data_IF_439394692871
#
_entry.id   IF_439394692871
#
_cell.length_a   1.000
_cell.length_b   1.000
_cell.length_c   1.000
_cell.angle_alpha   90.00
_cell.angle_beta   90.00
_cell.angle_gamma   90.00
#
_symmetry.space_group_name_H-M   'P 1'
#
loop_
_entity.id
_entity.type
_entity.pdbx_description
1 polymer ?
#
# COMPACT_ATOMS: atom_id res chain seq x y z
N UNK A 1 4.01 17.96 15.98
CA UNK A 1 3.07 18.97 14.83
C UNK A 1 3.47 18.85 13.40
N UNK A 2 2.62 18.06 13.01
CA UNK A 2 2.93 17.25 11.48
C UNK A 2 2.25 18.46 10.38
N UNK A 3 2.86 19.46 9.87
CA UNK A 3 2.82 20.11 9.00
C UNK A 3 1.55 19.71 8.03
N UNK A 4 0.48 20.10 8.16
CA UNK A 4 -0.06 20.09 6.56
C UNK A 4 0.31 20.48 5.71
N UNK A 5 1.46 20.68 4.88
CA UNK A 5 1.71 21.27 4.13
C UNK A 5 1.48 20.31 2.21
N UNK A 6 0.63 21.15 2.11
CA UNK A 6 -0.12 20.08 0.49
C UNK A 6 1.04 19.88 -0.10
N UNK A 7 1.74 18.60 -0.56
CA UNK A 7 2.58 18.07 -1.37
C UNK A 7 1.74 17.46 -2.72
N UNK A 8 2.37 18.25 -3.60
CA UNK A 8 1.74 17.88 -5.23
C UNK A 8 2.65 16.93 -5.51
N UNK A 9 1.99 16.08 -5.77
CA UNK A 9 3.22 14.85 -6.48
C UNK A 9 3.52 15.23 -7.90
N UNK A 10 2.60 15.97 -8.69
CA UNK A 10 2.60 16.24 -10.19
C UNK A 10 3.89 17.49 -9.80
N UNK A 11 3.65 17.90 -9.04
CA UNK A 11 4.57 19.23 -9.18
C UNK A 11 6.33 18.93 -8.90
N UNK A 12 6.66 17.71 -7.74
CA UNK A 12 7.60 17.36 -7.37
C UNK A 12 8.53 16.23 -8.50
N UNK A 13 7.50 15.50 -9.80
CA UNK A 13 7.70 14.64 -10.41
C UNK A 13 8.40 15.78 -11.90
N UNK A 14 8.12 16.82 -11.95
CA UNK A 14 7.85 17.89 -12.98
C UNK A 14 9.49 18.34 -12.39
N UNK A 15 9.90 18.38 -11.05
CA UNK A 15 10.82 19.43 -10.44
C UNK A 15 11.95 18.22 -10.74
N UNK A 16 11.97 16.96 -10.15
CA UNK A 16 13.08 15.94 -10.38
C UNK A 16 13.44 15.77 -11.68
N UNK A 17 12.30 16.58 -13.14
CA UNK A 17 12.52 15.87 -14.24
C UNK A 17 13.30 17.19 -14.57
N UNK A 18 13.30 18.15 -14.27
CA UNK A 18 13.44 19.05 -14.80
C UNK A 18 15.00 19.51 -14.07
N UNK A 19 15.07 18.96 -12.95
CA UNK A 19 17.10 18.71 -12.18
C UNK A 19 17.77 17.85 -12.74
N UNK A 20 16.85 16.79 -13.63
CA UNK A 20 17.96 15.44 -14.13
C UNK A 20 18.15 16.04 -15.54
N UNK A 21 17.40 17.16 -15.78
CA UNK A 21 17.33 17.97 -17.38
C UNK A 21 18.80 18.82 -17.52
N UNK A 22 18.80 19.61 -16.33
CA UNK A 22 19.49 20.73 -15.99
C UNK A 22 21.25 19.98 -15.46
N UNK A 23 20.88 18.87 -14.81
CA UNK A 23 21.82 18.10 -14.10
C UNK A 23 22.86 17.01 -15.45
N UNK A 24 22.08 16.62 -16.48
CA UNK A 24 22.12 16.90 -17.90
C UNK A 24 23.66 17.36 -19.03
N UNK A 25 23.05 18.81 -18.98
CA UNK A 25 23.96 19.69 -19.49
C UNK A 25 25.17 20.05 -18.53
N UNK A 26 25.51 19.49 -17.50
CA UNK A 26 26.69 19.56 -16.43
C UNK A 26 27.68 18.13 -16.75
N UNK A 27 27.10 16.86 -17.17
CA UNK A 27 27.50 15.92 -17.25
C UNK A 27 27.25 15.01 -15.81
N UNK A 28 26.33 15.43 -14.61
CA UNK A 28 25.95 15.20 -13.95
C UNK A 28 25.22 13.49 -13.99
N UNK A 29 25.17 12.81 -13.06
CA UNK A 29 24.70 11.38 -12.94
C UNK A 29 23.26 11.12 -12.66
N UNK A 30 22.11 10.80 -12.86
CA UNK A 30 20.38 10.77 -12.72
C UNK A 30 20.81 10.96 -11.28
N UNK A 31 19.95 11.66 -10.68
CA UNK A 31 19.83 12.02 -9.23
C UNK A 31 18.51 11.75 -8.91
N UNK A 32 17.90 11.37 -7.93
CA UNK A 32 16.60 10.19 -7.28
C UNK A 32 16.95 11.17 -6.00
N UNK A 33 15.56 10.66 -5.36
CA UNK A 33 15.43 11.27 -3.61
C UNK A 33 16.33 11.22 -2.51
N UNK A 34 17.35 12.30 -2.52
CA UNK A 34 18.17 11.49 -1.27
C UNK A 34 17.41 10.79 -0.10
N UNK A 35 17.07 10.20 0.17
CA UNK A 35 16.17 9.19 1.74
C UNK A 35 17.41 9.93 3.17
N UNK A 36 18.67 9.64 2.84
CA UNK A 36 19.27 9.34 4.31
C UNK A 36 19.47 10.77 4.56
N UNK A 37 20.42 11.94 3.53
CA UNK A 37 20.50 12.83 4.04
C UNK A 37 19.10 13.82 3.76
N UNK A 38 17.67 13.67 3.48
CA UNK A 38 16.70 14.21 4.18
C UNK A 38 16.63 14.34 5.70
N UNK A 39 16.20 12.83 5.94
CA UNK A 39 16.25 12.41 7.46
C UNK A 39 17.18 13.06 8.09
N UNK A 40 18.74 13.14 8.03
CA UNK A 40 19.85 14.23 8.21
C UNK A 40 19.22 15.30 8.49
N UNK A 41 18.91 15.84 7.65
CA UNK A 41 18.47 17.25 7.39
C UNK A 41 17.19 17.58 8.30
N UNK A 42 16.44 16.67 8.27
CA UNK A 42 15.23 17.01 9.19
C UNK A 42 15.44 16.42 10.99
N UNK A 43 16.27 15.68 10.84
CA UNK A 43 16.62 15.63 12.14
C UNK A 43 17.38 16.71 12.92
N UNK A 44 18.25 17.37 12.02
CA UNK A 44 18.73 18.94 12.14
C UNK A 44 18.20 19.97 12.47
N UNK A 45 16.30 19.75 12.35
CA UNK A 45 15.62 21.00 12.48
C UNK A 45 15.43 21.87 11.56
N UNK A 46 15.97 21.23 10.17
CA UNK A 46 15.88 22.56 9.17
C UNK A 46 14.90 22.51 8.83
N UNK A 47 13.75 23.89 8.46
CA UNK A 47 12.30 24.00 8.47
C UNK A 47 12.19 24.58 6.30
N UNK A 48 13.46 25.11 5.61
CA UNK A 48 13.19 25.75 4.89
C UNK A 48 14.44 24.92 3.89
N UNK A 49 13.94 25.33 2.34
CA UNK A 49 14.97 24.91 0.80
C UNK A 49 16.25 25.46 0.98
N UNK A 50 16.19 26.50 2.06
CA UNK A 50 17.66 27.46 1.93
C UNK A 50 18.64 26.43 2.63
N UNK A 51 18.34 25.32 3.44
CA UNK A 51 19.49 24.42 3.83
C UNK A 51 19.81 23.31 2.46
N UNK A 52 19.33 22.76 1.76
CA UNK A 52 19.70 22.22 0.53
C UNK A 52 20.64 23.68 -0.24
N UNK A 53 20.37 24.93 -0.47
CA UNK A 53 21.19 25.73 -0.68
C UNK A 53 22.68 25.14 -0.27
N UNK A 54 22.25 25.98 0.78
CA UNK A 54 23.85 25.44 2.24
C UNK A 54 24.47 24.50 1.72
N UNK A 55 23.85 23.64 1.91
CA UNK A 55 24.76 22.42 1.05
C UNK A 55 25.21 22.31 0.14
N UNK A 56 24.89 22.63 -0.98
CA UNK A 56 24.92 22.54 -2.32
C UNK A 56 26.37 23.27 -2.06
N UNK A 57 26.10 24.45 -2.03
CA UNK A 57 27.53 25.44 -1.79
C UNK A 57 28.81 25.25 -0.87
N UNK A 58 28.81 23.94 0.03
CA UNK A 58 29.69 23.77 1.24
C UNK A 58 30.02 22.13 0.49
N UNK A 59 29.33 21.44 -0.18
CA UNK A 59 29.71 20.25 -1.22
C UNK A 59 30.44 21.29 -2.41
N UNK A 60 29.87 22.18 -2.91
CA UNK A 60 31.12 22.98 -4.14
C UNK A 60 32.68 23.70 -3.58
N UNK A 61 32.43 24.08 -2.05
CA UNK A 61 33.60 24.71 -1.67
C UNK A 61 34.50 22.73 -1.00
N UNK A 62 33.79 22.46 -0.73
CA UNK A 62 35.04 21.05 -0.38
C UNK A 62 35.48 20.43 -1.38
N UNK A 63 34.77 20.29 -2.66
CA UNK A 63 35.54 19.73 -3.67
C UNK A 63 36.51 20.48 -4.44
N UNK A 64 36.30 21.72 -4.21
CA UNK A 64 37.76 22.72 -4.75
C UNK A 64 38.49 22.98 -4.01
N UNK A 65 38.57 23.35 -2.29
CA UNK A 65 39.75 23.18 -1.68
C UNK A 65 40.17 21.95 -0.70
N UNK A 66 39.27 21.02 -0.10
CA UNK A 66 39.59 19.72 0.24
C UNK A 66 39.77 18.60 -0.70
N UNK A 67 39.76 18.71 -1.61
CA UNK A 67 39.95 17.89 -2.73
C UNK A 67 41.20 16.87 -2.46
N UNK A 68 42.38 17.38 -2.49
CA UNK A 68 43.78 16.98 -2.12
C UNK A 68 43.68 15.97 -0.79
N UNK A 69 42.92 16.51 0.09
CA UNK A 69 42.79 15.71 1.52
C UNK A 69 41.96 14.31 1.27
N UNK A 70 40.95 14.40 0.72
CA UNK A 70 40.04 13.51 0.46
C UNK A 70 40.70 11.92 -0.49
N UNK A 71 41.86 12.41 -1.26
CA UNK A 71 42.20 11.40 -1.89
C UNK A 71 43.11 10.40 -1.03
N UNK A 72 43.38 10.41 0.32
CA UNK A 72 44.15 9.51 0.74
C UNK A 72 42.84 9.10 1.75
N UNK A 73 41.25 9.07 1.48
CA UNK A 73 40.44 8.25 1.85
C UNK A 73 40.57 6.75 2.15
N UNK A 74 40.73 6.19 2.61
CA UNK A 74 40.62 4.32 2.60
C UNK A 74 39.21 4.16 1.97
N UNK A 75 38.75 3.16 1.35
CA UNK A 75 37.75 2.42 0.97
C UNK A 75 36.90 1.83 1.94
N UNK A 76 37.79 1.70 3.01
CA UNK A 76 37.14 0.66 4.13
C UNK A 76 36.07 1.98 4.77
N UNK A 77 36.36 3.26 4.99
CA UNK A 77 35.74 4.53 5.58
C UNK A 77 34.99 5.32 5.14
N UNK A 78 34.60 4.83 4.01
CA UNK A 78 33.52 4.95 2.49
C UNK A 78 32.22 3.74 2.84
N UNK A 79 32.53 2.62 3.01
CA UNK A 79 31.92 1.29 2.88
C UNK A 79 31.43 1.58 4.18
N UNK A 80 31.72 1.59 5.51
CA UNK A 80 31.44 1.96 6.62
C UNK A 80 30.44 2.84 6.76
N UNK A 81 30.27 3.83 6.63
CA UNK A 81 29.82 4.94 6.27
C UNK A 81 28.19 4.97 5.59
N UNK A 82 28.05 4.17 4.32
CA UNK A 82 27.17 3.40 3.46
C UNK A 82 26.42 2.54 4.58
N UNK A 83 27.45 1.22 4.95
CA UNK A 83 26.32 0.61 6.27
C UNK A 83 26.00 1.14 7.30
N UNK A 84 26.19 2.08 7.59
CA UNK A 84 25.83 2.61 8.98
C UNK A 84 24.85 4.10 8.37
N UNK A 85 24.56 4.36 7.44
CA UNK A 85 23.33 5.10 6.93
C UNK A 85 22.27 4.24 6.33
N UNK A 86 22.40 3.03 5.83
CA UNK A 86 21.55 1.79 5.56
C UNK A 86 21.14 1.09 6.88
N UNK A 87 22.00 1.38 7.88
CA UNK A 87 20.95 0.32 9.26
C UNK A 87 19.95 1.31 9.65
N UNK A 88 20.36 2.81 9.80
CA UNK A 88 19.63 3.54 9.85
C UNK A 88 17.96 3.72 9.07
N UNK A 89 18.18 3.42 8.06
CA UNK A 89 17.10 3.43 7.05
C UNK A 89 15.58 1.95 7.42
N UNK A 90 16.31 1.02 7.44
CA UNK A 90 15.74 -0.18 8.17
C UNK A 90 14.90 -0.29 9.46
N UNK A 91 13.66 -0.24 9.45
CA UNK A 91 12.59 -0.29 10.17
C UNK A 91 11.86 -1.55 10.73
N UNK A 92 12.63 -1.88 11.19
CA UNK A 92 11.98 -3.86 11.67
C UNK A 92 10.65 -3.57 12.29
N UNK A 93 10.51 -2.75 13.36
CA UNK A 93 9.28 -3.00 14.07
C UNK A 93 8.24 -2.43 12.81
N UNK A 94 8.04 -1.78 11.74
CA UNK A 94 7.07 -1.44 10.55
C UNK A 94 7.23 -2.84 9.83
N UNK A 95 8.08 -4.08 9.78
CA UNK A 95 8.19 -5.36 8.92
C UNK A 95 7.25 -6.08 9.88
N UNK A 96 7.54 -5.99 11.35
CA UNK A 96 6.86 -6.97 12.38
C UNK A 96 5.19 -6.59 12.58
N UNK A 97 5.15 -5.29 12.42
CA UNK A 97 3.70 -4.70 12.66
C UNK A 97 2.78 -5.28 11.25
N UNK A 98 3.96 -4.89 10.19
CA UNK A 98 3.16 -5.45 8.82
C UNK A 98 2.85 -7.03 9.03
N UNK A 99 3.54 -8.23 8.61
CA UNK A 99 3.22 -9.23 9.52
C UNK A 99 2.18 -9.66 10.51
N UNK A 100 1.35 -9.03 11.14
CA UNK A 100 -0.03 -9.11 12.34
C UNK A 100 -0.70 -8.65 11.50
N UNK A 101 -0.71 -7.71 10.88
CA UNK A 101 -1.90 -6.58 10.13
C UNK A 101 -2.27 -7.73 8.82
N UNK A 102 -1.26 -7.38 7.76
CA UNK A 102 -1.62 -8.31 6.63
C UNK A 102 -0.40 -9.25 5.85
N UNK A 103 -0.94 -10.57 6.53
CA UNK A 103 0.19 -11.40 5.53
C UNK A 103 0.66 -11.26 4.10
N UNK A 104 -0.27 -10.98 3.14
CA UNK A 104 -0.42 -10.38 1.89
C UNK A 104 1.24 -9.28 1.74
N UNK A 105 0.72 -8.12 2.42
CA UNK A 105 1.54 -7.09 2.05
C UNK A 105 3.16 -7.72 2.69
N UNK A 106 3.56 -8.29 3.77
CA UNK A 106 4.52 -8.85 4.48
C UNK A 106 5.23 -9.85 2.93
N UNK A 107 4.57 -9.98 2.61
CA UNK A 107 5.35 -11.24 1.46
C UNK A 107 5.82 -10.41 0.22
N UNK A 108 4.59 -9.20 -0.03
CA UNK A 108 5.22 -8.38 -1.22
C UNK A 108 6.62 -8.05 -0.60
N UNK A 109 6.59 -7.27 0.67
CA UNK A 109 7.64 -6.90 0.95
C UNK A 109 9.57 -7.62 1.29
N UNK A 110 9.19 -9.19 1.64
CA UNK A 110 9.71 -9.88 2.02
C UNK A 110 10.54 -10.50 -0.02
N UNK A 111 9.06 -10.73 -1.04
CA UNK A 111 9.85 -10.52 -1.98
C UNK A 111 10.53 -9.64 -2.79
N UNK A 112 10.62 -8.22 -1.85
CA UNK A 112 11.04 -7.38 -2.75
C UNK A 112 13.06 -7.61 -2.00
N UNK A 113 12.54 -7.50 -0.93
CA UNK A 113 14.12 -7.52 -0.30
C UNK A 113 15.00 -9.07 -0.45
N UNK A 114 13.87 -10.07 -0.75
CA UNK A 114 15.15 -11.39 -1.20
C UNK A 114 14.97 -10.63 -2.72
N UNK A 115 14.44 -10.42 -3.69
CA UNK A 115 14.55 -10.09 -5.14
C UNK A 115 15.83 -9.32 -5.43
N UNK A 116 15.81 -8.22 -4.42
CA UNK A 116 17.08 -7.65 -4.75
C UNK A 116 18.83 -8.21 -4.22
N UNK A 117 18.72 -8.77 -3.27
CA UNK A 117 19.66 -9.41 -2.36
C UNK A 117 20.00 -10.17 -3.54
N UNK A 118 19.06 -11.11 -4.26
CA UNK A 118 19.65 -12.49 -4.91
C UNK A 118 19.63 -12.05 -6.36
N UNK A 119 19.32 -10.89 -6.65
CA UNK A 119 18.82 -11.14 -8.45
C UNK A 119 19.37 -9.11 -9.18
N UNK A 120 18.88 -8.47 -9.49
CA UNK A 120 19.21 -6.96 -10.01
C UNK A 120 17.72 -6.17 -9.73
N UNK A 121 17.85 -5.00 -9.14
CA UNK A 121 17.38 -3.79 -8.65
C UNK A 121 16.13 -3.87 -9.52
N UNK A 122 16.35 -4.10 -11.47
CA UNK A 122 15.47 -4.20 -12.13
C UNK A 122 14.30 -5.32 -11.98
N UNK A 123 14.81 -5.91 -12.26
CA UNK A 123 14.07 -7.25 -11.96
C UNK A 123 12.97 -7.30 -10.77
N UNK A 124 13.71 -7.31 -9.89
CA UNK A 124 13.05 -7.42 -8.86
C UNK A 124 11.78 -6.19 -8.58
N UNK A 125 12.01 -4.51 -9.22
CA UNK A 125 10.92 -4.06 -8.90
C UNK A 125 9.96 -4.24 -9.92
N UNK A 126 9.96 -4.87 -11.37
CA UNK A 126 9.19 -5.73 -12.07
C UNK A 126 8.05 -6.43 -11.19
N UNK A 127 9.04 -7.46 -10.76
CA UNK A 127 8.53 -8.65 -9.83
C UNK A 127 7.27 -7.99 -9.05
N UNK A 128 7.97 -7.09 -7.68
CA UNK A 128 6.69 -6.80 -6.77
C UNK A 128 5.76 -6.06 -7.37
N UNK A 129 6.16 -5.11 -8.21
CA UNK A 129 4.79 -4.51 -8.78
C UNK A 129 3.59 -5.02 -9.46
N UNK A 130 4.45 -6.55 -9.90
CA UNK A 130 3.60 -7.27 -10.66
C UNK A 130 2.76 -8.17 -9.37
N UNK A 131 3.50 -8.55 -9.17
CA UNK A 131 2.93 -9.30 -7.21
C UNK A 131 1.40 -8.04 -7.18
N UNK A 132 1.97 -7.19 -6.26
CA UNK A 132 1.14 -5.61 -5.87
C UNK A 132 -0.23 -5.89 -6.93
N UNK A 133 0.44 -5.41 -8.18
CA UNK A 133 -1.24 -5.59 -9.16
C UNK A 133 -2.00 -6.62 -8.97
N UNK A 134 -1.23 -8.16 -9.21
CA UNK A 134 -2.35 -9.32 -8.91
C UNK A 134 -2.87 -9.03 -7.70
N UNK A 135 -2.56 -8.64 -6.58
CA UNK A 135 -2.93 -8.83 -5.72
C UNK A 135 -4.38 -7.61 -5.56
N UNK A 136 -4.09 -6.89 -5.91
CA UNK A 136 -5.16 -5.64 -5.72
C UNK A 136 -6.24 -6.16 -6.86
N UNK A 137 -5.31 -6.74 -8.06
CA UNK A 137 -6.87 -7.84 -8.96
C UNK A 137 -7.67 -8.67 -8.38
N UNK A 138 -6.94 -9.30 -7.42
CA UNK A 138 -7.47 -10.81 -6.34
C UNK A 138 -8.72 -10.37 -5.96
N UNK A 139 -7.80 -9.00 -4.87
CA UNK A 139 -8.84 -8.24 -4.10
C UNK A 139 -10.03 -7.44 -4.76
N UNK A 140 -10.26 -6.80 -6.28
CA UNK A 140 -11.31 -6.64 -6.57
C UNK A 140 -11.67 -8.17 -6.64
N UNK A 141 -11.38 -9.26 -7.71
CA UNK A 141 -12.28 -10.10 -7.87
C UNK A 141 -12.95 -11.12 -6.83
N UNK A 142 -12.94 -10.69 -5.50
CA UNK A 142 -13.31 -11.25 -4.52
C UNK A 142 -13.71 -10.72 -3.67
N UNK A 143 -15.10 -9.72 -3.81
CA UNK A 143 -15.71 -8.63 -2.52
C UNK A 143 -15.98 -9.60 -1.99
N UNK A 144 -16.41 -9.02 -0.73
CA UNK A 144 -16.96 -9.45 0.27
C UNK A 144 -18.79 -9.48 0.23
N UNK A 145 -19.10 -10.56 0.23
CA UNK A 145 -20.48 -10.42 0.36
C UNK A 145 -21.02 -10.72 1.50
N UNK A 146 -22.22 -10.38 2.06
CA UNK A 146 -22.39 -10.70 3.73
C UNK A 146 -24.11 -10.83 3.66
N UNK A 147 -24.85 -11.55 4.28
CA UNK A 147 -26.08 -11.55 4.32
C UNK A 147 -26.74 -11.06 5.98
N UNK A 148 -27.41 -10.14 5.70
CA UNK A 148 -27.82 -9.39 7.19
C UNK A 148 -29.11 -9.77 7.23
N UNK A 149 -29.40 -9.76 8.84
CA UNK A 149 -30.24 -10.34 9.75
C UNK A 149 -31.14 -9.01 10.30
N UNK A 150 -32.34 -9.53 11.14
CA UNK A 150 -32.67 -8.13 11.45
C UNK A 150 -32.40 -8.36 13.15
N UNK A 151 -31.97 -7.28 13.59
CA UNK A 151 -31.56 -7.43 15.35
C UNK A 151 -32.89 -7.38 16.04
N UNK A 152 -33.31 -7.81 16.72
CA UNK A 152 -34.47 -7.70 17.65
C UNK A 152 -34.35 -6.57 18.81
N UNK A 153 -35.83 -6.26 18.89
CA UNK A 153 -36.02 -4.87 18.94
C UNK A 153 -35.89 -3.16 17.98
N UNK A 154 -35.39 -3.69 17.06
CA UNK A 154 -34.38 -2.22 16.32
C UNK A 154 -35.32 -2.61 14.47
N UNK A 155 -34.89 -1.61 14.17
CA UNK A 155 -35.16 -1.56 12.76
C UNK A 155 -34.17 -1.74 11.73
N UNK A 156 -32.61 -2.23 12.32
CA UNK A 156 -31.44 -2.17 12.13
C UNK A 156 -31.26 -3.74 11.70
N UNK A 157 -30.48 -3.69 10.52
CA UNK A 157 -29.97 -5.01 9.67
C UNK A 157 -28.72 -4.67 9.77
N UNK A 158 -27.99 -5.87 9.98
CA UNK A 158 -26.76 -6.48 10.35
C UNK A 158 -26.22 -7.90 10.11
N UNK A 159 -24.81 -7.82 9.60
CA UNK A 159 -24.68 -9.30 9.54
C UNK A 159 -24.50 -10.38 10.39
N UNK A 160 -25.46 -11.48 9.98
CA UNK A 160 -25.65 -12.51 10.98
C UNK A 160 -24.08 -13.68 11.46
N UNK A 161 -23.16 -13.44 10.24
CA UNK A 161 -21.81 -13.98 11.58
C UNK A 161 -21.31 -13.02 12.14
N UNK A 162 -21.43 -11.84 11.92
CA UNK A 162 -20.48 -10.73 13.20
C UNK A 162 -21.50 -10.31 14.43
N UNK A 163 -23.04 -11.00 14.08
CA UNK A 163 -24.05 -10.07 15.10
C UNK A 163 -24.80 -11.83 15.77
N UNK A 164 -24.46 -12.77 16.61
CA UNK A 164 -25.06 -13.94 16.74
C UNK A 164 -26.91 -13.70 17.54
N UNK A 165 -27.02 -12.37 17.62
CA UNK A 165 -28.10 -12.23 18.04
C UNK A 165 -29.43 -11.91 16.94
N UNK A 166 -28.62 -11.73 16.02
CA UNK A 166 -29.31 -11.14 14.50
C UNK A 166 -30.28 -12.32 14.02
N UNK A 167 -31.28 -12.28 14.24
CA UNK A 167 -32.47 -13.51 13.68
C UNK A 167 -32.83 -13.12 11.89
N UNK A 168 -32.96 -14.33 11.30
CA UNK A 168 -33.16 -14.29 9.61
C UNK A 168 -34.53 -13.88 10.15
N UNK A 169 -35.34 -13.06 9.26
CA UNK A 169 -36.66 -12.71 9.20
C UNK A 169 -37.13 -14.21 7.66
N UNK A 170 -38.29 -15.28 8.21
CA UNK A 170 -38.83 -16.47 7.66
C UNK A 170 -38.86 -15.87 6.41
N UNK A 171 -38.27 -16.20 5.20
CA UNK A 171 -39.13 -15.82 3.69
C UNK A 171 -38.44 -15.37 3.19
N UNK A 172 -37.65 -13.91 4.11
CA UNK A 172 -36.85 -12.82 3.23
C UNK A 172 -35.01 -13.08 3.12
N UNK A 173 -34.67 -13.09 1.57
CA UNK A 173 -33.12 -13.01 2.08
C UNK A 173 -32.88 -11.68 1.91
N UNK A 174 -31.90 -10.96 2.30
CA UNK A 174 -31.46 -9.94 2.41
C UNK A 174 -30.26 -9.71 2.40
N UNK A 175 -29.50 -9.71 1.09
CA UNK A 175 -27.86 -9.61 0.49
C UNK A 175 -27.17 -8.16 0.18
N UNK A 176 -25.90 -7.97 1.30
CA UNK A 176 -25.40 -6.99 1.13
C UNK A 176 -23.94 -7.03 0.62
N UNK A 177 -23.50 -6.64 -1.03
CA UNK A 177 -22.54 -6.36 -1.47
C UNK A 177 -21.78 -5.26 -1.54
N UNK A 178 -20.98 -5.12 -0.21
CA UNK A 178 -20.05 -4.15 0.13
C UNK A 178 -18.88 -4.36 -0.98
N UNK A 179 -19.28 -4.15 -2.25
CA UNK A 179 -17.94 -3.74 -3.16
C UNK A 179 -18.51 -3.39 -4.80
N UNK A 180 -17.96 -2.40 -5.79
CA UNK A 180 -18.84 -2.07 -7.11
C UNK A 180 -18.64 -3.26 -8.13
N UNK A 181 -19.53 -3.45 -8.91
CA UNK A 181 -19.66 -4.54 -9.46
C UNK A 181 -19.07 -4.03 -11.13
N UNK A 182 -17.80 -4.63 -11.24
CA UNK A 182 -17.09 -5.03 -12.36
C UNK A 182 -17.13 -5.90 -12.94
N UNK A 183 -17.10 -6.09 -14.51
CA UNK A 183 -16.56 -7.13 -15.40
C UNK A 183 -15.94 -8.60 -14.79
N UNK A 184 -15.01 -8.46 -14.16
CA UNK A 184 -13.89 -9.84 -13.29
C UNK A 184 -14.53 -9.86 -11.93
N UNK A 185 -16.05 -9.28 -11.71
CA UNK A 185 -16.57 -10.30 -10.10
C UNK A 185 -18.03 -10.84 -11.01
N UNK A 186 -18.40 -10.32 -11.76
CA UNK A 186 -19.82 -10.68 -12.52
C UNK A 186 -20.20 -12.26 -11.91
N UNK A 187 -19.22 -13.17 -12.54
CA UNK A 187 -18.98 -14.44 -12.46
C UNK A 187 -19.24 -15.18 -11.32
N UNK A 188 -18.03 -14.55 -10.37
CA UNK A 188 -17.71 -15.27 -8.86
C UNK A 188 -19.06 -14.39 -8.09
N UNK A 189 -19.58 -13.38 -8.18
CA UNK A 189 -21.23 -12.66 -7.94
C UNK A 189 -21.83 -13.57 -7.95
N UNK A 190 -22.08 -13.43 -9.14
CA UNK A 190 -23.54 -14.60 -9.93
C UNK A 190 -23.53 -15.95 -9.19
N UNK A 191 -21.97 -16.68 -9.46
CA UNK A 191 -22.22 -18.11 -8.52
C UNK A 191 -22.60 -17.92 -7.02
N UNK A 192 -22.05 -16.98 -6.68
CA UNK A 192 -21.87 -17.11 -4.59
C UNK A 192 -23.61 -16.77 -4.61
N UNK A 193 -24.29 -15.29 -5.14
CA UNK A 193 -25.45 -15.28 -4.81
C UNK A 193 -26.22 -16.14 -5.31
N UNK A 194 -26.76 -17.23 -6.36
CA UNK A 194 -26.93 -18.46 -6.54
C UNK A 194 -27.15 -19.63 -5.54
N UNK A 195 -25.60 -19.46 -4.79
CA UNK A 195 -25.67 -20.44 -3.79
C UNK A 195 -26.28 -20.35 -2.80
N UNK A 196 -26.18 -18.67 -2.35
CA UNK A 196 -27.10 -18.48 -1.25
C UNK A 196 -28.88 -18.61 -1.10
N UNK A 197 -28.98 -18.58 -2.83
CA UNK A 197 -30.22 -18.50 -3.08
C UNK A 197 -30.60 -19.84 -2.92
N UNK A 198 -30.33 -20.73 -3.48
CA UNK A 198 -30.15 -22.18 -3.14
C UNK A 198 -30.30 -22.97 -1.70
N UNK A 199 -29.68 -22.60 -1.08
CA UNK A 199 -29.76 -23.04 0.72
C UNK A 199 -30.95 -22.74 0.88
N UNK A 200 -31.00 -21.12 0.67
CA UNK A 200 -32.41 -20.66 1.69
C UNK A 200 -33.32 -20.92 0.83
N UNK A 201 -33.48 -21.70 -0.07
CA UNK A 201 -35.14 -22.45 -0.82
C UNK A 201 -34.57 -23.93 -0.07
N UNK A 202 -33.91 -24.13 0.15
CA UNK A 202 -33.51 -25.94 0.43
C UNK A 202 -34.57 -25.44 2.43
N UNK A 203 -33.83 -24.76 2.99
CA UNK A 203 -34.54 -24.31 3.92
C UNK A 203 -35.91 -24.08 4.21
N UNK A 204 -36.30 -23.35 3.56
CA UNK A 204 -37.96 -22.78 3.17
C UNK A 204 -38.46 -24.58 2.41
N UNK A 205 -38.39 -25.24 1.98
CA UNK A 205 -38.92 -26.50 1.58
C UNK A 205 -39.19 -27.30 2.74
N UNK A 206 -38.30 -26.96 3.70
CA UNK A 206 -38.13 -28.02 4.73
C UNK A 206 -39.17 -27.49 6.23
N UNK A 207 -39.13 -25.83 5.79
CA UNK A 207 -40.32 -25.55 6.82
C UNK A 207 -41.39 -25.14 6.35
N UNK A 208 -41.88 -25.59 5.00
CA UNK A 208 -43.37 -25.76 4.55
C UNK A 208 -44.25 -24.62 4.02
N UNK A 209 -42.86 -23.55 3.55
CA UNK A 209 -43.84 -21.70 3.09
C UNK A 209 -43.21 -21.92 1.89
N UNK A 210 -43.66 -20.88 1.11
CA UNK A 210 -44.01 -21.06 -0.33
C UNK A 210 -43.45 -19.97 -0.99
N UNK A 211 -43.16 -19.18 -0.41
CA UNK A 211 -42.55 -17.71 -1.28
C UNK A 211 -41.31 -17.22 -0.43
N UNK A 212 -39.92 -17.10 -1.50
CA UNK A 212 -38.95 -16.37 -1.22
C UNK A 212 -38.99 -15.02 -1.73
N UNK A 213 -38.88 -14.09 -1.26
CA UNK A 213 -38.62 -12.47 -1.16
C UNK A 213 -37.06 -12.46 -1.50
N UNK A 214 -36.23 -11.96 -2.66
CA UNK A 214 -35.25 -11.49 -2.70
C UNK A 214 -34.41 -10.12 -2.35
N UNK A 215 -34.08 -9.77 -1.78
CA UNK A 215 -33.64 -7.99 -1.44
C UNK A 215 -32.55 -8.23 -1.64
N UNK A 216 -31.92 -7.58 -2.36
CA UNK A 216 -30.30 -6.44 -2.84
C UNK A 216 -30.37 -5.55 -2.04
N UNK A 217 -29.42 -5.43 -1.07
CA UNK A 217 -28.87 -3.87 -0.87
C UNK A 217 -27.56 -3.63 -1.15
N UNK A 218 -27.63 -2.55 -2.61
CA UNK A 218 -26.34 -2.55 -3.36
C UNK A 218 -25.91 -1.05 -2.96
N UNK A 219 -25.34 -1.01 -1.83
CA UNK A 219 -25.21 0.61 -0.89
C UNK A 219 -23.96 1.00 -2.03
N UNK A 220 -23.91 1.72 -3.17
CA UNK A 220 -23.01 2.15 -3.64
C UNK A 220 -22.40 3.55 -3.08
#
# INVERSE_FOLDING_TARGET
MFKNDHIDGNKEMIAIGMMNVAGSCTSCYLTTWPFPRSAVNYNAGCKTAMSNVVMAIAVMFTLLFLTPLFHYTPLVVLSAIIIAAMLGLIDYEAAIHLWKVDMFDFVVCMSACIGVAFGSVEISLVLVVAISVIRVLLFLARPRTFVQGNLPNSMVYRNVDQYPNASNVPGILILEIDAPIYFANTNYLRERITRWINDEEDRIKSAGESSLQYVYDCCW
#
